data_IF_304775476184
#
_entry.id   IF_304775476184
#
_cell.length_a   1.000
_cell.length_b   1.000
_cell.length_c   1.000
_cell.angle_alpha   90.00
_cell.angle_beta   90.00
_cell.angle_gamma   90.00
#
_symmetry.space_group_name_H-M   'P 1'
#
loop_
_entity.id
_entity.type
_entity.pdbx_description
1 polymer ?
2 branched ?
3 non-polymer ?
4 non-polymer ?
5 non-polymer ?
6 non-polymer ?
7 water ?
#
# COMPACT_ATOMS: atom_id res chain seq x y z
N UNK A 1 -20.34 5.71 -7.10
CA UNK A 1 -19.10 5.70 -7.87
C UNK A 1 -17.97 6.28 -7.00
N UNK A 2 -16.70 6.03 -7.38
CA UNK A 2 -15.59 6.49 -6.54
C UNK A 2 -15.62 7.99 -6.29
N UNK A 3 -15.33 8.36 -5.07
CA UNK A 3 -15.18 9.77 -4.66
C UNK A 3 -13.88 10.34 -5.22
N UNK A 4 -13.95 11.56 -5.73
CA UNK A 4 -12.73 12.34 -6.11
C UNK A 4 -12.27 13.31 -5.02
N UNK A 5 -12.98 13.32 -3.89
CA UNK A 5 -12.65 14.25 -2.78
C UNK A 5 -11.94 13.48 -1.71
N UNK A 6 -10.66 13.77 -1.41
CA UNK A 6 -9.97 13.08 -0.33
C UNK A 6 -10.75 13.25 0.98
N UNK A 7 -10.71 12.19 1.84
CA UNK A 7 -11.42 12.26 3.14
C UNK A 7 -10.84 13.32 4.07
N UNK A 8 -9.58 13.68 3.86
CA UNK A 8 -8.97 14.78 4.61
C UNK A 8 -9.36 16.09 3.85
N UNK A 9 -10.27 16.87 4.37
CA UNK A 9 -10.73 18.13 3.76
C UNK A 9 -9.52 19.07 3.48
N UNK A 10 -8.45 19.00 4.26
CA UNK A 10 -7.24 19.85 4.16
C UNK A 10 -6.23 19.27 3.16
N UNK A 11 -6.58 18.25 2.36
CA UNK A 11 -5.62 17.63 1.49
C UNK A 11 -4.94 18.69 0.60
N UNK A 12 -3.70 18.46 0.30
CA UNK A 12 -2.95 19.32 -0.62
C UNK A 12 -3.48 19.18 -2.03
N UNK A 13 -3.16 20.20 -2.87
CA UNK A 13 -3.55 20.14 -4.29
C UNK A 13 -2.94 18.88 -4.93
N UNK A 14 -1.71 18.52 -4.58
CA UNK A 14 -1.08 17.35 -5.22
C UNK A 14 -1.86 16.06 -4.84
N UNK A 15 -2.31 15.92 -3.61
CA UNK A 15 -3.12 14.76 -3.21
C UNK A 15 -4.49 14.76 -3.88
N UNK A 16 -5.14 15.92 -3.92
CA UNK A 16 -6.44 16.03 -4.62
C UNK A 16 -6.27 15.64 -6.11
N UNK A 17 -5.27 16.20 -6.75
CA UNK A 17 -5.04 15.97 -8.19
C UNK A 17 -4.73 14.50 -8.45
N UNK A 18 -3.95 13.87 -7.56
CA UNK A 18 -3.66 12.43 -7.75
C UNK A 18 -4.96 11.61 -7.64
N UNK A 19 -5.80 11.90 -6.66
CA UNK A 19 -7.06 11.10 -6.52
C UNK A 19 -7.95 11.32 -7.73
N UNK A 20 -8.09 12.57 -8.18
CA UNK A 20 -8.93 12.94 -9.35
C UNK A 20 -8.43 12.16 -10.57
N UNK A 21 -7.12 12.10 -10.75
CA UNK A 21 -6.49 11.45 -11.92
C UNK A 21 -6.78 9.95 -11.88
N UNK A 22 -6.61 9.33 -10.71
CA UNK A 22 -6.81 7.86 -10.62
C UNK A 22 -8.30 7.52 -10.91
N UNK A 23 -9.20 8.28 -10.32
CA UNK A 23 -10.66 8.03 -10.56
C UNK A 23 -10.94 8.11 -12.06
N UNK A 24 -10.49 9.18 -12.70
CA UNK A 24 -10.73 9.40 -14.15
C UNK A 24 -10.20 8.19 -14.93
N UNK A 25 -8.96 7.80 -14.70
CA UNK A 25 -8.34 6.71 -15.49
C UNK A 25 -9.19 5.43 -15.30
N UNK A 26 -9.48 5.09 -14.06
CA UNK A 26 -10.21 3.83 -13.78
C UNK A 26 -11.60 3.85 -14.45
N UNK A 27 -12.28 5.01 -14.46
CA UNK A 27 -13.61 5.14 -15.06
C UNK A 27 -13.54 4.83 -16.56
N UNK A 28 -12.39 5.04 -17.17
CA UNK A 28 -12.11 4.93 -18.63
C UNK A 28 -11.49 3.58 -18.94
N UNK A 29 -11.44 2.67 -17.96
CA UNK A 29 -10.85 1.35 -18.23
C UNK A 29 -9.34 1.34 -18.40
N UNK A 30 -8.69 2.30 -17.75
CA UNK A 30 -7.22 2.41 -17.79
C UNK A 30 -6.70 2.11 -16.38
N UNK A 31 -5.59 1.40 -16.34
CA UNK A 31 -5.00 0.93 -15.08
C UNK A 31 -3.51 1.40 -15.04
N UNK A 32 -3.08 1.92 -13.90
CA UNK A 32 -1.66 2.25 -13.74
C UNK A 32 -0.85 1.01 -13.38
N UNK A 33 0.27 0.84 -14.01
CA UNK A 33 1.28 -0.15 -13.67
C UNK A 33 1.98 0.24 -12.38
N UNK A 34 2.53 -0.72 -11.65
CA UNK A 34 3.23 -0.48 -10.42
C UNK A 34 4.20 -1.60 -10.07
N UNK A 35 5.20 -1.33 -9.28
CA UNK A 35 6.22 -2.32 -8.92
C UNK A 35 6.78 -2.03 -7.56
N UNK A 36 6.86 -3.05 -6.69
CA UNK A 36 7.52 -2.92 -5.40
C UNK A 36 9.05 -3.01 -5.55
N UNK A 37 9.72 -1.99 -4.94
CA UNK A 37 11.18 -1.86 -4.83
C UNK A 37 11.78 -1.15 -6.07
N UNK A 38 12.62 -0.14 -5.81
CA UNK A 38 13.24 0.59 -6.94
C UNK A 38 14.08 -0.30 -7.79
N UNK A 39 14.83 -1.23 -7.20
CA UNK A 39 15.68 -2.11 -7.99
C UNK A 39 14.84 -2.96 -8.95
N UNK A 40 13.64 -3.38 -8.50
CA UNK A 40 12.76 -4.16 -9.39
C UNK A 40 12.13 -3.26 -10.46
N UNK A 41 11.80 -2.00 -10.11
CA UNK A 41 11.31 -1.06 -11.15
C UNK A 41 12.39 -0.83 -12.24
N UNK A 42 13.64 -0.71 -11.79
CA UNK A 42 14.79 -0.57 -12.70
C UNK A 42 14.87 -1.82 -13.59
N UNK A 43 14.68 -3.00 -12.99
CA UNK A 43 14.67 -4.24 -13.80
C UNK A 43 13.60 -4.19 -14.88
N UNK A 44 12.41 -3.75 -14.54
CA UNK A 44 11.33 -3.66 -15.55
C UNK A 44 11.77 -2.70 -16.68
N UNK A 45 12.33 -1.53 -16.33
CA UNK A 45 12.78 -0.62 -17.42
C UNK A 45 13.85 -1.32 -18.28
N UNK A 46 14.80 -1.99 -17.66
CA UNK A 46 15.93 -2.60 -18.31
C UNK A 46 15.54 -3.81 -19.18
N UNK A 47 14.47 -4.52 -18.82
CA UNK A 47 14.14 -5.82 -19.48
C UNK A 47 12.80 -5.79 -20.25
N UNK A 48 11.84 -5.05 -19.76
CA UNK A 48 10.47 -4.99 -20.33
C UNK A 48 10.31 -3.76 -21.23
N UNK A 49 10.92 -2.63 -20.88
CA UNK A 49 10.97 -1.45 -21.77
C UNK A 49 10.27 -0.22 -21.23
N UNK A 50 9.74 -0.24 -20.05
CA UNK A 50 9.00 0.84 -19.47
C UNK A 50 9.32 0.95 -17.97
N UNK A 51 9.29 2.12 -17.38
CA UNK A 51 9.20 2.29 -15.94
C UNK A 51 7.75 2.17 -15.53
N UNK A 52 7.48 1.36 -14.45
CA UNK A 52 6.16 1.34 -13.85
C UNK A 52 5.71 2.73 -13.43
N UNK A 53 4.43 3.02 -13.55
CA UNK A 53 3.89 4.31 -13.11
C UNK A 53 4.08 4.54 -11.64
N UNK A 54 3.81 3.50 -10.83
CA UNK A 54 3.85 3.58 -9.38
C UNK A 54 5.03 2.78 -8.84
N UNK A 55 5.76 3.35 -7.92
CA UNK A 55 6.79 2.67 -7.14
C UNK A 55 6.21 2.39 -5.77
N UNK A 56 6.22 1.09 -5.40
CA UNK A 56 5.87 0.67 -4.03
C UNK A 56 7.11 0.48 -3.18
N UNK A 57 7.11 1.09 -2.02
CA UNK A 57 8.23 0.99 -1.08
C UNK A 57 7.66 0.90 0.36
N UNK A 58 8.54 0.75 1.30
CA UNK A 58 8.13 0.35 2.65
C UNK A 58 8.90 1.13 3.72
N UNK A 59 8.21 1.54 4.77
CA UNK A 59 8.84 2.15 5.93
C UNK A 59 9.45 1.15 6.94
N UNK A 60 9.30 -0.18 6.66
CA UNK A 60 9.75 -1.28 7.57
C UNK A 60 10.97 -0.93 8.42
N UNK A 61 12.13 -0.64 7.77
CA UNK A 61 13.38 -0.53 8.51
C UNK A 61 13.59 0.84 9.19
N UNK A 62 12.62 1.73 9.09
CA UNK A 62 12.58 2.89 9.96
C UNK A 62 11.83 2.68 11.24
N UNK A 63 11.17 1.48 11.37
CA UNK A 63 10.42 1.19 12.61
C UNK A 63 11.36 1.29 13.82
N UNK A 64 11.02 2.08 14.85
CA UNK A 64 11.93 2.22 15.97
C UNK A 64 12.47 0.94 16.61
N UNK A 65 11.59 -0.10 16.73
CA UNK A 65 12.11 -1.34 17.34
C UNK A 65 13.16 -2.04 16.49
N UNK A 66 13.07 -1.85 15.15
CA UNK A 66 14.03 -2.45 14.25
C UNK A 66 15.40 -1.67 14.28
N UNK A 67 15.28 -0.34 14.46
CA UNK A 67 16.54 0.44 14.68
C UNK A 67 17.33 -0.08 15.87
N UNK A 68 16.60 -0.56 16.90
CA UNK A 68 17.27 -1.14 18.07
C UNK A 68 18.11 -2.36 17.72
N UNK A 69 17.76 -3.08 16.68
CA UNK A 69 18.52 -4.27 16.22
C UNK A 69 19.49 -3.98 15.08
N UNK A 70 19.64 -2.66 14.74
CA UNK A 70 20.61 -2.21 13.74
C UNK A 70 20.05 -1.90 12.39
N UNK A 71 18.75 -1.88 12.21
CA UNK A 71 18.13 -1.62 10.91
C UNK A 71 18.45 -0.14 10.49
N UNK A 72 18.64 -0.03 9.18
CA UNK A 72 18.95 1.28 8.53
C UNK A 72 17.97 1.46 7.37
N UNK A 73 16.96 2.29 7.61
CA UNK A 73 15.98 2.58 6.54
C UNK A 73 16.57 3.46 5.43
N UNK A 74 16.14 3.17 4.21
CA UNK A 74 16.74 3.90 3.05
C UNK A 74 15.72 4.19 1.99
N UNK A 75 14.42 4.02 2.19
CA UNK A 75 13.44 4.16 1.13
C UNK A 75 13.00 5.63 0.90
N UNK A 76 13.13 6.51 1.87
CA UNK A 76 12.66 7.93 1.56
C UNK A 76 13.40 8.55 0.35
N UNK A 77 14.71 8.32 0.24
CA UNK A 77 15.37 8.84 -1.00
C UNK A 77 14.81 8.25 -2.26
N UNK A 78 14.34 6.96 -2.21
CA UNK A 78 13.76 6.36 -3.42
C UNK A 78 12.44 6.99 -3.78
N UNK A 79 11.64 7.38 -2.80
CA UNK A 79 10.40 8.11 -3.10
C UNK A 79 10.75 9.45 -3.81
N UNK A 80 11.73 10.14 -3.24
CA UNK A 80 12.12 11.47 -3.79
C UNK A 80 12.56 11.28 -5.22
N UNK A 81 13.42 10.31 -5.49
CA UNK A 81 13.91 10.09 -6.86
C UNK A 81 12.78 9.69 -7.78
N UNK A 82 11.88 8.79 -7.37
CA UNK A 82 10.84 8.36 -8.31
C UNK A 82 9.92 9.55 -8.65
N UNK A 83 9.59 10.35 -7.67
CA UNK A 83 8.76 11.55 -7.89
C UNK A 83 9.52 12.57 -8.80
N UNK A 84 10.83 12.64 -8.67
CA UNK A 84 11.58 13.62 -9.51
C UNK A 84 11.54 13.17 -10.97
N UNK A 85 11.39 11.86 -11.23
CA UNK A 85 11.33 11.23 -12.54
C UNK A 85 9.89 11.12 -13.06
N UNK A 86 8.90 11.68 -12.36
CA UNK A 86 7.49 11.79 -12.86
C UNK A 86 6.61 10.63 -12.39
N UNK A 87 7.10 9.75 -11.54
CA UNK A 87 6.30 8.63 -11.05
C UNK A 87 5.46 9.03 -9.84
N UNK A 88 4.64 8.03 -9.45
CA UNK A 88 3.77 8.09 -8.27
C UNK A 88 4.31 7.08 -7.22
N UNK A 89 4.14 7.41 -5.96
CA UNK A 89 4.71 6.59 -4.89
C UNK A 89 3.60 6.11 -3.95
N UNK A 90 3.70 4.78 -3.63
CA UNK A 90 2.90 4.19 -2.53
C UNK A 90 3.85 3.62 -1.47
N UNK A 91 3.50 3.85 -0.20
CA UNK A 91 4.21 3.22 0.92
C UNK A 91 3.24 2.27 1.65
N UNK A 92 3.84 1.14 1.95
CA UNK A 92 3.31 0.23 2.99
C UNK A 92 4.23 0.31 4.18
N UNK A 93 3.92 -0.46 5.23
CA UNK A 93 4.70 -0.43 6.45
C UNK A 93 4.70 -1.86 7.07
N UNK A 94 5.75 -2.60 6.85
CA UNK A 94 5.94 -3.89 7.59
C UNK A 94 6.46 -3.45 8.97
N UNK A 95 5.51 -3.06 9.81
CA UNK A 95 5.75 -2.37 11.07
C UNK A 95 6.38 -3.30 12.07
N UNK A 96 7.60 -3.08 12.50
CA UNK A 96 8.21 -3.90 13.52
C UNK A 96 7.55 -3.61 14.82
N UNK A 97 7.15 -4.72 15.50
CA UNK A 97 6.33 -4.54 16.71
C UNK A 97 7.05 -3.64 17.71
N UNK A 98 6.31 -2.74 18.39
CA UNK A 98 6.97 -1.81 19.29
C UNK A 98 7.67 -2.37 20.50
N UNK A 99 7.14 -3.55 20.91
CA UNK A 99 7.76 -4.35 21.99
C UNK A 99 7.53 -5.83 21.56
N UNK A 100 8.19 -6.73 22.32
CA UNK A 100 7.89 -8.14 22.16
C UNK A 100 8.67 -8.91 21.16
N UNK A 101 9.57 -8.25 20.42
CA UNK A 101 10.38 -8.93 19.41
C UNK A 101 11.14 -10.11 20.06
N UNK A 102 11.08 -11.29 19.43
CA UNK A 102 11.79 -12.45 20.00
C UNK A 102 13.28 -12.50 19.59
N UNK A 103 13.57 -12.17 18.32
CA UNK A 103 14.94 -12.28 17.80
C UNK A 103 15.60 -13.62 18.15
N UNK A 104 14.90 -14.70 17.78
CA UNK A 104 15.42 -16.06 17.93
C UNK A 104 15.95 -16.60 16.62
N UNK A 105 16.50 -17.80 16.62
CA UNK A 105 16.96 -18.45 15.38
C UNK A 105 15.85 -18.52 14.35
N UNK A 106 14.71 -19.03 14.76
CA UNK A 106 13.57 -19.29 13.88
C UNK A 106 12.75 -18.00 13.63
N UNK A 107 12.87 -17.03 14.53
CA UNK A 107 12.10 -15.77 14.42
C UNK A 107 13.07 -14.60 14.59
N UNK A 108 13.95 -14.37 13.59
CA UNK A 108 14.90 -13.27 13.71
C UNK A 108 14.17 -11.92 13.87
N UNK A 109 14.93 -10.93 14.39
CA UNK A 109 14.31 -9.61 14.59
C UNK A 109 13.73 -9.03 13.31
N UNK A 110 14.39 -9.39 12.18
CA UNK A 110 13.98 -8.79 10.91
C UNK A 110 12.69 -9.32 10.38
N UNK A 111 12.09 -10.30 11.08
CA UNK A 111 10.72 -10.82 10.82
C UNK A 111 9.70 -10.23 11.79
N UNK A 112 10.01 -9.20 12.57
CA UNK A 112 9.18 -8.77 13.71
C UNK A 112 7.92 -8.00 13.35
N UNK A 113 7.48 -8.02 12.09
CA UNK A 113 6.12 -7.66 11.73
C UNK A 113 5.15 -8.89 11.76
N UNK A 114 5.73 -10.08 11.65
CA UNK A 114 4.85 -11.28 11.69
C UNK A 114 4.44 -11.55 13.15
N UNK A 115 3.15 -11.99 13.23
CA UNK A 115 2.58 -12.41 14.54
C UNK A 115 3.45 -13.47 15.23
N UNK A 116 3.99 -14.42 14.47
CA UNK A 116 4.81 -15.52 15.06
C UNK A 116 6.13 -15.03 15.63
N UNK A 117 6.59 -13.83 15.18
CA UNK A 117 7.96 -13.31 15.51
C UNK A 117 7.95 -12.36 16.70
N UNK A 118 6.84 -12.13 17.36
CA UNK A 118 6.71 -11.21 18.46
C UNK A 118 5.64 -11.65 19.45
N UNK A 119 5.85 -11.28 20.69
CA UNK A 119 4.80 -11.38 21.75
C UNK A 119 3.77 -10.29 21.70
N UNK A 120 4.05 -9.25 20.83
CA UNK A 120 3.22 -8.04 20.90
C UNK A 120 1.71 -8.31 20.77
N UNK A 121 0.92 -7.67 21.64
CA UNK A 121 -0.55 -7.83 21.73
C UNK A 121 -1.20 -6.48 21.47
N UNK A 122 -1.70 -6.30 20.25
CA UNK A 122 -2.35 -5.04 19.84
C UNK A 122 -3.63 -4.79 20.66
N UNK A 123 -4.36 -5.86 21.00
CA UNK A 123 -5.64 -5.69 21.74
C UNK A 123 -5.34 -5.14 23.15
N UNK A 124 -4.38 -5.71 23.85
CA UNK A 124 -4.07 -5.25 25.20
C UNK A 124 -3.56 -3.80 25.13
N UNK A 125 -2.82 -3.47 24.08
CA UNK A 125 -2.27 -2.10 23.95
C UNK A 125 -3.43 -1.08 23.77
N UNK A 126 -4.31 -1.34 22.81
CA UNK A 126 -5.41 -0.41 22.50
C UNK A 126 -6.43 -0.30 23.62
N UNK A 127 -6.55 -1.28 24.49
CA UNK A 127 -7.50 -1.17 25.64
C UNK A 127 -6.96 -0.28 26.76
N UNK A 128 -5.67 0.06 26.73
CA UNK A 128 -5.06 0.83 27.84
C UNK A 128 -4.20 1.96 27.29
N UNK A 129 -4.79 3.13 27.05
CA UNK A 129 -4.03 4.25 26.52
C UNK A 129 -2.93 4.74 27.48
N UNK A 130 -2.90 4.31 28.74
CA UNK A 130 -1.82 4.65 29.71
C UNK A 130 -0.67 3.65 29.62
N UNK A 131 -0.80 2.59 28.86
CA UNK A 131 0.19 1.50 28.88
C UNK A 131 1.45 1.88 28.12
N UNK A 132 2.57 1.24 28.45
CA UNK A 132 3.84 1.42 27.73
C UNK A 132 3.64 1.08 26.27
N UNK A 133 2.93 -0.01 25.97
CA UNK A 133 2.77 -0.43 24.57
C UNK A 133 1.95 0.58 23.77
N UNK A 134 0.94 1.16 24.34
CA UNK A 134 0.15 2.18 23.64
C UNK A 134 1.06 3.37 23.32
N UNK A 135 1.80 3.81 24.32
CA UNK A 135 2.68 4.99 24.13
C UNK A 135 3.72 4.63 23.04
N UNK A 136 4.25 3.44 22.99
CA UNK A 136 5.25 3.06 21.98
C UNK A 136 4.61 2.96 20.60
N UNK A 137 3.35 2.55 20.48
CA UNK A 137 2.64 2.57 19.20
C UNK A 137 2.58 4.02 18.69
N UNK A 138 2.18 4.93 19.53
CA UNK A 138 2.06 6.35 19.10
C UNK A 138 3.45 6.88 18.73
N UNK A 139 4.48 6.55 19.49
CA UNK A 139 5.84 6.95 19.11
C UNK A 139 6.22 6.39 17.77
N UNK A 140 5.87 5.17 17.42
CA UNK A 140 6.17 4.61 16.10
C UNK A 140 5.44 5.38 15.04
N UNK A 141 4.19 5.68 15.24
CA UNK A 141 3.40 6.47 14.32
C UNK A 141 4.12 7.81 14.13
N UNK A 142 4.62 8.41 15.21
CA UNK A 142 5.32 9.72 15.10
C UNK A 142 6.60 9.53 14.29
N UNK A 143 7.34 8.46 14.46
CA UNK A 143 8.57 8.20 13.68
C UNK A 143 8.23 8.22 12.21
N UNK A 144 7.25 7.47 11.77
CA UNK A 144 6.90 7.38 10.35
C UNK A 144 6.27 8.71 9.90
N UNK A 145 5.55 9.40 10.75
CA UNK A 145 4.98 10.71 10.40
C UNK A 145 6.09 11.70 10.03
N UNK A 146 7.23 11.65 10.73
CA UNK A 146 8.35 12.55 10.34
C UNK A 146 8.77 12.31 8.91
N UNK A 147 8.84 11.08 8.47
CA UNK A 147 9.24 10.73 7.08
C UNK A 147 8.19 11.26 6.13
N UNK A 148 6.92 11.08 6.41
CA UNK A 148 5.85 11.57 5.57
C UNK A 148 5.88 13.13 5.52
N UNK A 149 6.20 13.75 6.62
CA UNK A 149 6.32 15.25 6.65
C UNK A 149 7.45 15.73 5.76
N UNK A 150 8.56 15.00 5.71
CA UNK A 150 9.67 15.33 4.76
C UNK A 150 9.16 15.25 3.35
N UNK A 151 8.38 14.24 3.02
CA UNK A 151 7.79 14.11 1.69
C UNK A 151 6.76 15.22 1.41
N UNK A 152 5.96 15.60 2.39
CA UNK A 152 5.01 16.70 2.25
C UNK A 152 5.78 18.01 1.99
N UNK A 153 6.91 18.24 2.64
CA UNK A 153 7.70 19.49 2.38
C UNK A 153 8.16 19.54 0.95
N UNK A 154 8.30 18.43 0.27
CA UNK A 154 8.73 18.31 -1.13
C UNK A 154 7.53 18.25 -2.09
N UNK A 155 6.30 18.41 -1.57
CA UNK A 155 5.08 18.37 -2.40
C UNK A 155 4.95 17.00 -3.09
N UNK A 156 5.26 15.93 -2.35
CA UNK A 156 5.10 14.55 -2.90
C UNK A 156 3.85 13.94 -2.23
N UNK A 157 2.77 13.70 -2.99
CA UNK A 157 1.60 13.00 -2.41
C UNK A 157 1.95 11.52 -2.33
N UNK A 158 1.30 10.85 -1.35
CA UNK A 158 1.62 9.41 -1.09
C UNK A 158 0.31 8.60 -1.02
N UNK A 159 0.30 7.50 -1.75
CA UNK A 159 -0.74 6.43 -1.57
C UNK A 159 -0.32 5.59 -0.34
N UNK A 160 -0.93 5.91 0.79
CA UNK A 160 -0.49 5.41 2.10
C UNK A 160 -1.35 4.17 2.50
N UNK A 161 -0.68 3.02 2.57
CA UNK A 161 -1.38 1.72 2.77
C UNK A 161 -0.88 1.06 4.08
N UNK A 162 -1.20 1.62 5.23
CA UNK A 162 -0.77 1.06 6.52
C UNK A 162 -1.62 -0.14 6.93
N UNK A 163 -1.07 -0.96 7.83
CA UNK A 163 -1.86 -2.06 8.44
C UNK A 163 -2.43 -2.96 7.33
N UNK A 164 -1.61 -3.29 6.35
CA UNK A 164 -2.05 -4.01 5.17
C UNK A 164 -2.28 -5.50 5.52
N UNK A 165 -3.05 -6.13 4.66
CA UNK A 165 -3.38 -7.59 4.79
C UNK A 165 -3.91 -7.87 6.21
N UNK A 166 -4.58 -6.96 6.85
CA UNK A 166 -4.80 -7.06 8.30
C UNK A 166 -5.57 -8.36 8.65
N UNK A 167 -6.63 -8.59 7.89
CA UNK A 167 -7.58 -9.65 8.19
C UNK A 167 -6.91 -11.02 8.11
N UNK A 168 -5.81 -11.19 7.42
CA UNK A 168 -5.16 -12.51 7.37
C UNK A 168 -4.70 -13.02 8.72
N UNK A 169 -4.32 -12.13 9.61
CA UNK A 169 -3.82 -12.48 10.93
C UNK A 169 -2.35 -12.81 11.04
N UNK A 170 -1.61 -12.81 9.90
CA UNK A 170 -0.21 -13.19 9.94
C UNK A 170 0.74 -12.05 10.35
N UNK A 171 0.21 -10.81 10.35
CA UNK A 171 0.95 -9.66 10.90
C UNK A 171 0.35 -9.29 12.25
N UNK A 172 1.17 -8.81 13.17
CA UNK A 172 0.68 -8.63 14.55
C UNK A 172 -0.53 -7.75 14.65
N UNK A 173 -0.70 -6.79 13.72
CA UNK A 173 -1.83 -5.88 13.82
C UNK A 173 -3.17 -6.57 13.56
N UNK A 174 -3.12 -7.74 12.91
CA UNK A 174 -4.34 -8.51 12.62
C UNK A 174 -4.49 -9.72 13.52
N UNK A 175 -3.66 -9.92 14.51
CA UNK A 175 -3.66 -11.17 15.31
C UNK A 175 -4.74 -11.19 16.40
N UNK A 176 -5.40 -10.06 16.70
CA UNK A 176 -6.33 -9.92 17.84
C UNK A 176 -7.71 -9.42 17.45
N UNK A 177 -8.06 -9.74 16.21
CA UNK A 177 -9.37 -9.44 15.68
C UNK A 177 -9.53 -8.01 15.15
N UNK A 178 -10.67 -7.71 14.56
CA UNK A 178 -10.83 -6.46 13.78
C UNK A 178 -10.85 -5.21 14.64
N UNK A 179 -11.51 -5.21 15.77
CA UNK A 179 -11.78 -4.01 16.58
C UNK A 179 -10.44 -3.33 16.91
N UNK A 180 -9.46 -4.07 17.34
CA UNK A 180 -8.16 -3.51 17.78
C UNK A 180 -7.46 -2.89 16.57
N UNK A 181 -7.50 -3.57 15.44
CA UNK A 181 -6.85 -3.09 14.19
C UNK A 181 -7.56 -1.85 13.70
N UNK A 182 -8.86 -1.79 13.68
CA UNK A 182 -9.62 -0.59 13.28
C UNK A 182 -9.26 0.54 14.23
N UNK A 183 -9.18 0.29 15.51
CA UNK A 183 -8.85 1.34 16.47
C UNK A 183 -7.45 1.89 16.19
N UNK A 184 -6.50 1.02 15.88
CA UNK A 184 -5.13 1.49 15.57
C UNK A 184 -5.14 2.30 14.27
N UNK A 185 -5.85 1.87 13.25
CA UNK A 185 -5.94 2.61 11.99
C UNK A 185 -6.53 4.00 12.26
N UNK A 186 -7.61 4.11 12.99
CA UNK A 186 -8.28 5.39 13.24
C UNK A 186 -7.40 6.26 14.12
N UNK A 187 -6.67 5.71 15.06
CA UNK A 187 -5.69 6.46 15.87
C UNK A 187 -4.61 7.02 14.93
N UNK A 188 -4.08 6.21 14.02
CA UNK A 188 -3.05 6.67 13.09
C UNK A 188 -3.65 7.80 12.24
N UNK A 189 -4.85 7.63 11.72
CA UNK A 189 -5.48 8.65 10.85
C UNK A 189 -5.54 9.96 11.61
N UNK A 190 -5.99 9.95 12.84
CA UNK A 190 -6.15 11.17 13.66
C UNK A 190 -4.77 11.75 13.95
N UNK A 191 -3.82 10.95 14.43
CA UNK A 191 -2.49 11.44 14.84
C UNK A 191 -1.80 12.08 13.62
N UNK A 192 -1.86 11.42 12.45
CA UNK A 192 -1.18 11.94 11.24
C UNK A 192 -1.92 13.16 10.75
N UNK A 193 -3.22 13.10 10.53
CA UNK A 193 -3.97 14.16 9.85
C UNK A 193 -4.05 15.39 10.74
N UNK A 194 -4.41 15.20 11.99
CA UNK A 194 -4.70 16.33 12.90
C UNK A 194 -3.46 16.75 13.66
N UNK A 195 -2.86 15.93 14.47
CA UNK A 195 -1.70 16.32 15.26
C UNK A 195 -0.55 16.72 14.36
N UNK A 196 -0.22 15.94 13.36
CA UNK A 196 0.97 16.22 12.49
C UNK A 196 0.63 17.14 11.29
N UNK A 197 -0.63 17.32 10.96
CA UNK A 197 -0.97 18.15 9.77
C UNK A 197 -0.48 17.51 8.51
N UNK A 198 -0.57 16.19 8.39
CA UNK A 198 -0.20 15.48 7.16
C UNK A 198 -1.38 15.53 6.20
N UNK A 199 -1.23 16.34 5.13
CA UNK A 199 -2.27 16.63 4.14
C UNK A 199 -1.91 16.08 2.75
N UNK A 200 -0.81 15.38 2.63
CA UNK A 200 -0.33 14.86 1.34
C UNK A 200 -0.72 13.39 1.13
N UNK A 201 -1.61 12.84 1.99
CA UNK A 201 -1.86 11.36 1.99
C UNK A 201 -3.23 11.04 1.42
N UNK A 202 -3.24 9.99 0.60
CA UNK A 202 -4.47 9.29 0.20
C UNK A 202 -4.42 7.94 0.96
N UNK A 203 -5.49 7.67 1.69
CA UNK A 203 -5.51 6.53 2.60
C UNK A 203 -6.06 5.27 1.90
N UNK A 204 -5.25 4.22 1.90
CA UNK A 204 -5.56 2.97 1.18
C UNK A 204 -5.73 1.85 2.24
N UNK A 205 -6.98 1.31 2.26
CA UNK A 205 -7.27 0.15 3.13
C UNK A 205 -7.05 -1.12 2.34
N UNK A 206 -6.74 -2.24 3.03
CA UNK A 206 -6.29 -3.46 2.32
C UNK A 206 -6.93 -4.73 2.92
N UNK A 207 -8.13 -4.64 3.47
CA UNK A 207 -8.88 -5.85 3.88
C UNK A 207 -10.25 -5.81 3.25
N UNK A 208 -10.75 -7.02 2.88
CA UNK A 208 -12.03 -7.13 2.14
C UNK A 208 -13.24 -7.30 3.08
N UNK A 209 -13.07 -8.00 4.18
CA UNK A 209 -14.28 -8.32 4.97
C UNK A 209 -14.80 -7.05 5.62
N UNK A 210 -16.11 -6.83 5.51
CA UNK A 210 -16.74 -5.67 6.10
C UNK A 210 -16.54 -5.47 7.59
N UNK A 211 -16.34 -6.57 8.34
CA UNK A 211 -16.13 -6.45 9.79
C UNK A 211 -14.78 -5.85 10.11
N UNK A 212 -13.88 -5.80 9.13
CA UNK A 212 -12.53 -5.19 9.29
C UNK A 212 -12.49 -3.74 8.78
N UNK A 213 -13.58 -3.17 8.33
CA UNK A 213 -13.53 -1.87 7.62
C UNK A 213 -13.49 -0.74 8.62
N UNK A 214 -12.50 0.19 8.49
CA UNK A 214 -12.43 1.27 9.45
C UNK A 214 -13.38 2.46 9.18
N UNK A 215 -14.03 2.47 8.01
CA UNK A 215 -15.07 3.45 7.70
C UNK A 215 -14.75 4.35 6.53
N UNK A 216 -15.81 4.78 5.85
CA UNK A 216 -15.68 5.59 4.61
C UNK A 216 -15.13 6.98 4.95
N UNK A 217 -15.17 7.41 6.20
CA UNK A 217 -14.68 8.75 6.58
C UNK A 217 -13.15 8.76 6.71
N UNK A 218 -12.50 7.62 6.69
CA UNK A 218 -11.04 7.52 6.93
C UNK A 218 -10.31 6.72 5.83
N UNK A 219 -10.99 6.46 4.72
CA UNK A 219 -10.44 5.67 3.62
C UNK A 219 -10.76 6.35 2.30
N UNK A 220 -9.70 6.49 1.45
CA UNK A 220 -9.89 7.02 0.09
C UNK A 220 -9.98 5.94 -0.98
N UNK A 221 -9.25 4.86 -0.79
CA UNK A 221 -9.10 3.79 -1.81
C UNK A 221 -9.16 2.44 -1.05
N UNK A 222 -9.91 1.51 -1.61
CA UNK A 222 -9.90 0.12 -1.04
C UNK A 222 -9.15 -0.79 -1.98
N UNK A 223 -8.49 -1.80 -1.40
CA UNK A 223 -7.61 -2.66 -2.17
C UNK A 223 -7.60 -4.07 -1.58
N UNK A 224 -7.00 -4.97 -2.33
CA UNK A 224 -6.68 -6.31 -1.85
C UNK A 224 -5.37 -6.73 -2.47
N UNK A 225 -4.69 -7.66 -1.85
CA UNK A 225 -3.43 -8.26 -2.28
C UNK A 225 -3.73 -9.65 -2.79
N UNK A 226 -3.44 -9.98 -4.01
CA UNK A 226 -3.79 -11.27 -4.65
C UNK A 226 -2.55 -12.01 -5.12
N UNK A 227 -2.37 -13.24 -4.61
CA UNK A 227 -1.30 -14.16 -4.96
C UNK A 227 -1.92 -15.44 -5.50
N UNK A 228 -2.50 -15.39 -6.69
CA UNK A 228 -3.06 -16.56 -7.37
C UNK A 228 -1.99 -17.50 -7.87
N UNK A 229 -2.42 -18.70 -8.30
CA UNK A 229 -1.43 -19.65 -8.81
C UNK A 229 -0.67 -19.01 -9.96
N UNK A 230 0.60 -19.39 -10.10
CA UNK A 230 1.48 -18.86 -11.13
C UNK A 230 0.79 -18.96 -12.48
N UNK A 231 0.79 -17.81 -13.18
CA UNK A 231 0.24 -17.76 -14.54
C UNK A 231 -1.23 -17.44 -14.64
N UNK A 232 -1.93 -17.26 -13.53
CA UNK A 232 -3.37 -16.91 -13.53
C UNK A 232 -3.48 -15.38 -13.68
N UNK A 233 -3.79 -14.98 -14.89
CA UNK A 233 -3.93 -13.55 -15.22
C UNK A 233 -5.39 -13.16 -15.38
N UNK A 234 -6.30 -13.90 -14.75
CA UNK A 234 -7.71 -13.48 -14.78
C UNK A 234 -7.90 -12.15 -14.07
N UNK A 235 -9.05 -11.49 -14.34
CA UNK A 235 -9.29 -10.13 -13.86
C UNK A 235 -9.61 -10.03 -12.36
N UNK A 236 -9.91 -11.15 -11.71
CA UNK A 236 -10.21 -11.16 -10.25
C UNK A 236 -11.52 -10.42 -9.98
N UNK A 237 -12.54 -10.71 -10.81
CA UNK A 237 -13.84 -10.00 -10.75
C UNK A 237 -14.48 -10.16 -9.37
N UNK A 238 -14.43 -11.35 -8.76
CA UNK A 238 -15.14 -11.56 -7.47
C UNK A 238 -14.52 -10.62 -6.41
N UNK A 239 -13.19 -10.50 -6.38
CA UNK A 239 -12.56 -9.63 -5.37
C UNK A 239 -12.95 -8.17 -5.64
N UNK A 240 -12.93 -7.79 -6.90
CA UNK A 240 -13.32 -6.40 -7.27
C UNK A 240 -14.72 -6.09 -6.77
N UNK A 241 -15.65 -7.00 -7.04
CA UNK A 241 -17.07 -6.81 -6.62
C UNK A 241 -17.17 -6.72 -5.09
N UNK A 242 -16.41 -7.52 -4.37
CA UNK A 242 -16.44 -7.45 -2.88
C UNK A 242 -15.88 -6.11 -2.38
N UNK A 243 -14.89 -5.57 -3.06
CA UNK A 243 -14.34 -4.24 -2.68
C UNK A 243 -15.30 -3.08 -3.05
N UNK A 244 -16.11 -3.23 -4.09
CA UNK A 244 -17.17 -2.27 -4.34
C UNK A 244 -18.22 -2.34 -3.23
N UNK A 245 -18.72 -3.52 -2.87
CA UNK A 245 -19.84 -3.53 -1.88
C UNK A 245 -19.32 -3.09 -0.52
N UNK A 246 -18.03 -3.30 -0.24
CA UNK A 246 -17.44 -2.85 1.04
C UNK A 246 -17.80 -1.40 1.32
N UNK A 247 -17.80 -0.54 0.28
CA UNK A 247 -17.95 0.91 0.51
C UNK A 247 -19.29 1.45 0.00
N UNK A 248 -20.19 0.55 -0.43
CA UNK A 248 -21.39 0.94 -1.19
C UNK A 248 -21.01 1.58 -2.49
N UNK A 249 -19.88 1.18 -3.09
CA UNK A 249 -19.38 1.63 -4.43
C UNK A 249 -19.13 3.15 -4.37
N UNK A 250 -18.49 3.61 -3.29
CA UNK A 250 -18.15 5.04 -3.10
C UNK A 250 -16.66 5.31 -3.12
N UNK A 251 -15.81 4.29 -3.25
CA UNK A 251 -14.36 4.46 -3.20
C UNK A 251 -13.74 3.78 -4.40
N UNK A 252 -12.65 4.38 -4.89
CA UNK A 252 -11.76 3.73 -5.87
C UNK A 252 -11.27 2.36 -5.39
N UNK A 253 -11.09 1.45 -6.33
CA UNK A 253 -10.70 0.06 -6.05
C UNK A 253 -9.39 -0.24 -6.77
N UNK A 254 -8.41 -0.78 -6.04
CA UNK A 254 -7.07 -1.07 -6.57
C UNK A 254 -6.51 -2.39 -6.05
N UNK A 255 -5.41 -2.86 -6.59
CA UNK A 255 -4.64 -4.02 -6.13
C UNK A 255 -3.41 -3.54 -5.43
N UNK A 256 -3.30 -3.76 -4.12
CA UNK A 256 -2.13 -3.34 -3.37
C UNK A 256 -0.87 -4.06 -3.74
N UNK A 257 -1.01 -5.35 -4.00
CA UNK A 257 0.05 -6.26 -4.42
C UNK A 257 -0.55 -7.30 -5.34
N UNK A 258 0.21 -7.72 -6.31
CA UNK A 258 -0.07 -8.95 -7.11
C UNK A 258 1.15 -9.80 -7.30
N UNK A 259 0.95 -11.14 -7.29
CA UNK A 259 1.91 -12.04 -7.85
C UNK A 259 1.83 -12.09 -9.35
N UNK A 260 0.58 -12.17 -9.86
CA UNK A 260 0.25 -12.25 -11.30
C UNK A 260 -0.38 -10.93 -11.72
N UNK A 261 0.17 -10.33 -12.78
CA UNK A 261 -0.47 -9.11 -13.32
C UNK A 261 -1.77 -9.50 -14.01
N UNK A 262 -2.93 -8.90 -13.65
CA UNK A 262 -4.17 -9.22 -14.35
C UNK A 262 -4.07 -8.73 -15.81
N UNK A 263 -4.49 -9.55 -16.76
CA UNK A 263 -4.35 -9.22 -18.17
C UNK A 263 -5.27 -8.05 -18.48
N UNK A 264 -4.67 -6.91 -18.97
CA UNK A 264 -5.49 -5.73 -19.26
C UNK A 264 -6.47 -5.86 -20.42
N UNK A 265 -6.29 -6.91 -21.23
CA UNK A 265 -7.23 -7.20 -22.33
C UNK A 265 -8.49 -7.86 -21.73
N UNK A 266 -8.55 -8.20 -20.44
CA UNK A 266 -9.76 -8.89 -19.88
C UNK A 266 -10.41 -8.15 -18.71
N UNK A 267 -9.84 -7.04 -18.24
CA UNK A 267 -10.39 -6.28 -17.08
C UNK A 267 -11.46 -5.27 -17.46
N UNK A 268 -11.45 -4.73 -18.67
CA UNK A 268 -12.30 -3.58 -19.06
C UNK A 268 -13.77 -3.91 -18.90
N UNK A 269 -14.47 -3.16 -18.03
CA UNK A 269 -15.91 -3.32 -17.73
C UNK A 269 -16.23 -4.55 -16.89
N UNK A 270 -15.25 -5.25 -16.39
CA UNK A 270 -15.39 -6.43 -15.49
C UNK A 270 -14.81 -6.07 -14.10
N UNK A 271 -13.61 -5.50 -14.10
CA UNK A 271 -12.86 -5.21 -12.88
C UNK A 271 -11.90 -4.07 -13.18
N UNK A 272 -12.42 -2.84 -13.09
CA UNK A 272 -11.65 -1.64 -13.52
C UNK A 272 -10.67 -1.21 -12.41
N UNK A 273 -9.65 -2.03 -12.16
CA UNK A 273 -8.60 -1.74 -11.16
C UNK A 273 -7.93 -0.41 -11.45
N UNK A 274 -7.82 0.43 -10.44
CA UNK A 274 -7.14 1.75 -10.68
C UNK A 274 -5.66 1.52 -10.94
N UNK A 275 -5.04 0.59 -10.25
CA UNK A 275 -3.64 0.25 -10.37
C UNK A 275 -3.40 -1.13 -9.78
N UNK A 276 -2.26 -1.69 -10.09
CA UNK A 276 -1.67 -2.86 -9.43
C UNK A 276 -0.21 -2.62 -9.13
N UNK A 277 0.34 -3.28 -8.16
CA UNK A 277 1.75 -3.21 -7.77
C UNK A 277 2.30 -4.63 -7.78
N UNK A 278 3.07 -5.05 -8.74
CA UNK A 278 3.68 -6.40 -8.73
C UNK A 278 4.66 -6.48 -7.60
N UNK A 279 4.72 -7.62 -6.90
CA UNK A 279 5.77 -7.81 -5.90
C UNK A 279 7.15 -7.97 -6.57
N UNK A 280 8.17 -7.88 -5.73
CA UNK A 280 9.59 -7.93 -6.15
C UNK A 280 10.05 -9.35 -6.48
N UNK A 281 11.30 -9.47 -6.85
CA UNK A 281 11.93 -10.77 -7.05
C UNK A 281 11.31 -11.55 -8.17
N UNK A 282 11.14 -12.84 -7.91
CA UNK A 282 10.72 -13.75 -8.98
C UNK A 282 9.37 -13.37 -9.58
N UNK A 283 8.48 -12.76 -8.79
CA UNK A 283 7.15 -12.42 -9.32
C UNK A 283 7.31 -11.57 -10.59
N UNK A 284 8.18 -10.57 -10.56
CA UNK A 284 8.38 -9.72 -11.77
C UNK A 284 9.51 -10.23 -12.64
N UNK A 285 10.58 -10.78 -12.08
CA UNK A 285 11.80 -11.09 -12.83
C UNK A 285 11.74 -12.45 -13.53
N UNK A 286 11.00 -13.41 -12.96
CA UNK A 286 11.03 -14.78 -13.49
C UNK A 286 10.10 -14.98 -14.66
N UNK A 287 10.03 -16.24 -15.11
CA UNK A 287 9.15 -16.63 -16.20
C UNK A 287 7.92 -17.40 -15.75
N UNK A 288 7.77 -17.69 -14.46
CA UNK A 288 6.64 -18.56 -14.03
C UNK A 288 5.33 -17.80 -13.86
N UNK A 289 5.35 -16.61 -13.27
CA UNK A 289 4.15 -15.81 -13.00
C UNK A 289 3.76 -14.99 -14.22
N UNK A 290 4.71 -14.12 -14.58
CA UNK A 290 4.55 -13.08 -15.64
C UNK A 290 5.71 -13.20 -16.63
N UNK A 291 5.61 -14.02 -17.65
CA UNK A 291 6.71 -14.25 -18.57
C UNK A 291 7.13 -12.95 -19.33
N UNK A 292 8.34 -12.94 -19.80
CA UNK A 292 8.88 -11.71 -20.49
C UNK A 292 7.93 -11.25 -21.58
N UNK A 293 7.53 -12.13 -22.49
CA UNK A 293 6.71 -11.69 -23.63
C UNK A 293 5.41 -11.07 -23.10
N UNK A 294 4.80 -11.68 -22.06
CA UNK A 294 3.57 -11.13 -21.49
C UNK A 294 3.86 -9.74 -20.90
N UNK A 295 4.92 -9.63 -20.11
CA UNK A 295 5.25 -8.31 -19.51
C UNK A 295 5.42 -7.23 -20.60
N UNK A 296 6.09 -7.58 -21.67
CA UNK A 296 6.30 -6.60 -22.74
C UNK A 296 4.94 -6.16 -23.28
N UNK A 297 4.01 -7.11 -23.47
CA UNK A 297 2.67 -6.78 -23.96
C UNK A 297 1.94 -5.90 -22.97
N UNK A 298 1.92 -6.27 -21.70
CA UNK A 298 1.19 -5.51 -20.67
C UNK A 298 1.71 -4.06 -20.66
N UNK A 299 3.00 -3.91 -20.50
CA UNK A 299 3.54 -2.53 -20.29
C UNK A 299 3.42 -1.67 -21.54
N UNK A 300 3.30 -2.28 -22.71
CA UNK A 300 3.10 -1.52 -23.98
C UNK A 300 1.63 -1.26 -24.27
N UNK A 301 0.71 -1.85 -23.49
CA UNK A 301 -0.73 -1.76 -23.79
C UNK A 301 -1.29 -0.30 -23.71
N UNK A 302 -2.25 0.00 -24.56
CA UNK A 302 -2.87 1.34 -24.58
C UNK A 302 -3.56 1.66 -23.26
N UNK A 303 -4.14 0.62 -22.63
CA UNK A 303 -4.95 0.83 -21.39
C UNK A 303 -4.13 0.58 -20.13
N UNK A 304 -2.79 0.57 -20.21
CA UNK A 304 -1.86 0.54 -19.08
C UNK A 304 -1.06 1.81 -19.13
N UNK A 305 -1.01 2.51 -18.03
CA UNK A 305 -0.17 3.68 -17.88
C UNK A 305 1.19 3.31 -17.28
N UNK A 306 2.24 3.78 -17.93
CA UNK A 306 3.62 3.68 -17.46
C UNK A 306 4.13 5.08 -17.08
N UNK A 307 5.28 5.14 -16.45
CA UNK A 307 5.76 6.43 -15.86
C UNK A 307 5.83 7.59 -16.91
N UNK A 308 6.24 7.26 -18.08
CA UNK A 308 6.36 8.26 -19.17
C UNK A 308 5.01 8.85 -19.56
N UNK A 309 3.92 8.11 -19.27
CA UNK A 309 2.54 8.47 -19.62
C UNK A 309 1.80 9.16 -18.49
N UNK A 310 2.36 9.16 -17.27
CA UNK A 310 1.64 9.75 -16.11
C UNK A 310 1.43 11.24 -16.39
N UNK A 311 0.21 11.74 -16.21
CA UNK A 311 -0.11 13.16 -16.54
C UNK A 311 -1.17 13.64 -15.55
N UNK A 312 -0.78 13.80 -14.31
CA UNK A 312 -1.71 14.21 -13.23
C UNK A 312 -2.18 15.65 -13.46
#
# INVERSE_FOLDING_TARGET
APSTTPVNEKATDAAKNLLSYLVEQAANGVTLSGQQDLESAQWVSDNVGKWPAILGIDFMDYSPSRVEYGAVGSTVPDAISYDSDGGIVTFCWHWGSPSGTYNTTDQPWWSNFYTEATAFDIAAAMDDPDSADYNLLVRDIDAISELLLQLQDLDIPILWRPLHQAEGGWFWWGAKGPEACIALYRLMFDRMTNHHGLNNLLWVWNSVDPSWYPGNDVVDIVSADIYADAGDHSPQEETFASLQSLTGDTKLVALGEVGNIPDPASTGGVADWAYWVTWNGDFIKGEDYNPLEYKKEVFSAENIITRDEVDV
#
